data_IF_368170716500
#
_entry.id   IF_368170716500
#
_cell.length_a   1.000
_cell.length_b   1.000
_cell.length_c   1.000
_cell.angle_alpha   90.00
_cell.angle_beta   90.00
_cell.angle_gamma   90.00
#
_symmetry.space_group_name_H-M   'P 1'
#
loop_
_entity.id
_entity.type
_entity.pdbx_description
1 polymer ?
#
# COMPACT_ATOMS: atom_id res chain seq x y z
N UNK A 1 -47.38 71.60 -68.38
CA UNK A 1 -47.24 72.10 -67.14
C UNK A 1 -48.20 71.02 -66.03
N UNK A 2 -47.66 70.18 -65.25
CA UNK A 2 -48.65 69.37 -64.41
C UNK A 2 -48.62 70.07 -63.31
N UNK A 3 -50.07 69.85 -62.63
CA UNK A 3 -50.61 70.62 -61.71
C UNK A 3 -50.06 70.23 -60.01
N UNK A 4 -49.29 70.90 -59.63
CA UNK A 4 -48.40 70.52 -58.32
C UNK A 4 -49.67 70.31 -57.32
N UNK A 5 -50.01 69.38 -56.70
CA UNK A 5 -51.14 69.26 -55.49
C UNK A 5 -50.53 70.10 -54.76
N UNK A 6 -51.26 71.25 -53.67
CA UNK A 6 -50.55 71.82 -52.63
C UNK A 6 -51.50 70.63 -51.08
N UNK A 7 -50.41 70.25 -51.11
CA UNK A 7 -50.67 69.39 -49.55
C UNK A 7 -50.77 70.33 -48.61
N UNK A 8 -51.69 70.34 -47.82
CA UNK A 8 -52.00 71.47 -46.46
C UNK A 8 -51.72 70.59 -45.22
N UNK A 9 -50.65 70.50 -45.23
CA UNK A 9 -49.67 69.88 -43.89
C UNK A 9 -50.42 70.50 -42.54
N UNK A 10 -50.79 69.53 -41.19
CA UNK A 10 -51.03 70.04 -40.19
C UNK A 10 -49.82 70.32 -39.68
N UNK A 11 -49.16 71.03 -38.84
CA UNK A 11 -47.87 70.47 -38.02
C UNK A 11 -48.20 69.51 -36.85
N UNK A 12 -47.16 68.77 -36.71
CA UNK A 12 -47.48 67.21 -35.92
C UNK A 12 -47.57 68.26 -33.93
N UNK A 13 -48.75 67.44 -33.97
CA UNK A 13 -49.10 67.21 -32.01
C UNK A 13 -47.48 67.31 -31.40
N UNK A 14 -47.22 67.83 -30.55
CA UNK A 14 -46.72 67.64 -29.25
C UNK A 14 -46.19 66.04 -28.92
N UNK A 15 -47.18 65.30 -28.68
CA UNK A 15 -47.26 64.33 -28.56
C UNK A 15 -46.82 62.81 -29.93
N UNK A 16 -46.69 63.66 -31.31
CA UNK A 16 -45.76 62.89 -32.37
C UNK A 16 -44.51 63.44 -32.09
N UNK A 17 -43.75 64.40 -31.44
CA UNK A 17 -42.66 64.27 -31.41
C UNK A 17 -41.80 62.79 -30.45
N UNK A 18 -40.94 62.60 -31.13
CA UNK A 18 -39.92 61.58 -30.30
C UNK A 18 -39.14 62.82 -29.59
N UNK A 19 -38.95 62.10 -28.17
CA UNK A 19 -38.13 63.05 -27.46
C UNK A 19 -36.45 62.73 -27.63
N UNK A 20 -35.48 63.71 -28.15
CA UNK A 20 -34.65 62.84 -28.67
C UNK A 20 -33.34 62.84 -27.31
N UNK A 21 -33.68 63.09 -26.29
CA UNK A 21 -33.31 62.75 -24.88
C UNK A 21 -33.58 61.02 -24.53
N UNK A 22 -34.84 60.97 -24.63
CA UNK A 22 -35.16 59.42 -24.10
C UNK A 22 -34.00 58.41 -25.48
N UNK A 23 -33.95 59.17 -26.66
CA UNK A 23 -33.38 58.41 -27.34
C UNK A 23 -31.91 57.97 -26.80
N UNK A 24 -31.35 59.24 -27.02
CA UNK A 24 -30.06 59.13 -26.38
C UNK A 24 -29.73 57.80 -24.93
N UNK A 25 -30.94 58.25 -24.20
CA UNK A 25 -30.65 57.42 -22.82
C UNK A 25 -30.97 55.99 -23.29
N UNK A 26 -31.65 55.60 -23.70
CA UNK A 26 -31.92 53.91 -24.73
C UNK A 26 -30.76 53.93 -25.75
N UNK A 27 -29.95 54.88 -26.14
CA UNK A 27 -28.92 54.42 -26.90
C UNK A 27 -27.22 54.20 -25.75
N UNK A 28 -27.49 54.93 -24.48
CA UNK A 28 -26.91 54.47 -23.58
C UNK A 28 -26.62 53.31 -23.28
N UNK A 29 -27.39 52.96 -22.93
CA UNK A 29 -28.43 51.48 -22.23
C UNK A 29 -27.86 50.51 -23.41
N UNK A 30 -28.05 50.49 -24.56
CA UNK A 30 -28.14 49.56 -25.53
C UNK A 30 -26.28 49.20 -25.54
N UNK A 31 -25.60 50.60 -25.69
CA UNK A 31 -24.23 50.14 -25.37
C UNK A 31 -23.74 49.73 -24.13
N UNK A 32 -24.59 49.82 -22.97
CA UNK A 32 -24.15 49.17 -22.13
C UNK A 32 -24.39 47.77 -22.01
N UNK A 33 -25.22 47.10 -22.42
CA UNK A 33 -25.72 45.74 -22.92
C UNK A 33 -24.77 45.41 -23.79
N UNK A 34 -24.67 45.79 -25.05
CA UNK A 34 -23.82 44.95 -25.95
C UNK A 34 -22.01 45.16 -25.54
N UNK A 35 -21.80 45.70 -24.75
CA UNK A 35 -20.37 46.01 -23.77
C UNK A 35 -20.28 44.55 -23.28
N UNK A 36 -21.90 44.59 -22.01
CA UNK A 36 -21.43 43.25 -21.55
C UNK A 36 -21.48 41.77 -22.00
N UNK A 37 -22.48 42.31 -23.07
CA UNK A 37 -22.56 40.78 -24.12
C UNK A 37 -21.33 40.27 -24.31
N UNK A 38 -20.41 41.43 -24.70
CA UNK A 38 -19.18 40.79 -26.15
C UNK A 38 -18.20 40.46 -24.71
N UNK A 39 -17.56 41.07 -23.80
CA UNK A 39 -17.52 40.77 -22.44
C UNK A 39 -18.00 39.29 -21.42
N UNK A 40 -18.87 38.81 -21.75
CA UNK A 40 -19.57 37.47 -21.44
C UNK A 40 -18.84 36.73 -22.61
N UNK A 41 -19.24 37.29 -23.97
CA UNK A 41 -19.01 35.87 -25.28
C UNK A 41 -17.34 35.66 -25.09
N UNK A 42 -16.73 36.49 -25.04
CA UNK A 42 -14.99 36.68 -24.66
C UNK A 42 -14.67 35.48 -24.11
N UNK A 43 -14.94 35.44 -22.48
CA UNK A 43 -15.29 34.75 -21.66
C UNK A 43 -15.10 33.07 -22.66
N UNK A 44 -16.61 33.10 -23.11
CA UNK A 44 -16.66 31.85 -23.48
C UNK A 44 -15.94 31.36 -25.21
N UNK A 45 -15.13 32.37 -25.73
CA UNK A 45 -14.28 32.16 -26.65
C UNK A 45 -13.39 31.36 -26.90
N UNK A 46 -13.76 30.37 -27.52
CA UNK A 46 -12.63 29.23 -27.97
C UNK A 46 -12.20 29.32 -29.03
N UNK A 47 -11.43 30.16 -29.35
CA UNK A 47 -11.04 30.04 -30.77
C UNK A 47 -11.65 29.25 -31.51
N UNK A 48 -13.01 28.88 -31.41
CA UNK A 48 -13.24 28.34 -32.48
C UNK A 48 -13.64 27.01 -32.40
N UNK A 49 -12.87 26.20 -31.08
CA UNK A 49 -13.32 24.87 -30.53
C UNK A 49 -14.93 25.17 -30.32
N UNK A 50 -15.53 23.81 -30.10
CA UNK A 50 -16.99 23.84 -29.21
C UNK A 50 -16.06 23.52 -27.96
N UNK A 51 -16.79 24.68 -26.93
CA UNK A 51 -16.52 24.57 -25.34
C UNK A 51 -17.16 23.21 -24.70
N UNK A 52 -17.60 22.34 -25.37
CA UNK A 52 -18.07 21.52 -25.03
C UNK A 52 -17.38 20.12 -25.29
N UNK A 53 -16.39 20.22 -26.34
CA UNK A 53 -15.54 19.71 -26.67
C UNK A 53 -14.13 19.44 -26.05
N UNK A 54 -14.13 20.76 -25.55
CA UNK A 54 -12.82 21.15 -24.45
C UNK A 54 -13.30 20.77 -23.38
N UNK A 55 -14.58 20.83 -22.96
CA UNK A 55 -15.08 20.08 -21.47
C UNK A 55 -14.71 18.60 -21.29
N UNK A 56 -15.21 17.85 -22.39
CA UNK A 56 -15.11 16.73 -22.66
C UNK A 56 -13.63 16.22 -22.08
N UNK A 57 -12.80 16.85 -22.90
CA UNK A 57 -11.49 16.44 -22.55
C UNK A 57 -10.45 16.94 -21.14
N UNK A 58 -11.40 17.26 -19.89
CA UNK A 58 -11.22 17.67 -19.06
C UNK A 58 -11.87 16.15 -17.79
N UNK A 59 -10.92 15.85 -16.58
CA UNK A 59 -10.83 15.36 -15.75
C UNK A 59 -12.42 16.19 -14.79
N UNK A 60 -13.09 15.38 -14.74
CA UNK A 60 -14.33 15.64 -13.85
C UNK A 60 -13.75 16.09 -11.82
N UNK A 61 -14.13 16.67 -11.10
CA UNK A 61 -14.18 16.55 -10.28
C UNK A 61 -15.45 16.47 -9.30
N UNK A 62 -14.92 15.59 -7.78
CA UNK A 62 -15.90 15.16 -6.88
C UNK A 62 -15.95 16.92 -5.90
N UNK A 63 -17.23 16.60 -5.16
CA UNK A 63 -17.22 18.01 -4.13
C UNK A 63 -16.96 18.55 -2.91
N UNK A 64 -14.89 18.19 -3.21
CA UNK A 64 -14.01 17.88 -2.63
C UNK A 64 -12.97 18.53 -3.93
N UNK A 65 -13.35 19.04 -4.86
CA UNK A 65 -12.31 19.30 -5.76
C UNK A 65 -11.26 18.38 -6.38
N UNK A 66 -11.43 16.90 -6.40
CA UNK A 66 -10.39 16.05 -6.58
C UNK A 66 -11.35 15.24 -7.87
N UNK A 67 -10.82 14.92 -8.51
CA UNK A 67 -10.55 13.79 -9.72
C UNK A 67 -11.34 13.00 -9.23
N UNK A 68 -12.30 12.15 -10.30
CA UNK A 68 -12.84 11.25 -9.37
C UNK A 68 -11.77 9.87 -10.03
N UNK A 69 -12.25 8.98 -8.97
CA UNK A 69 -11.27 7.47 -9.17
C UNK A 69 -11.51 6.55 -10.55
N UNK A 70 -12.50 7.06 -11.24
CA UNK A 70 -12.86 6.16 -12.09
C UNK A 70 -12.10 6.98 -13.44
N UNK A 71 -12.07 8.37 -13.85
CA UNK A 71 -10.83 9.04 -14.43
C UNK A 71 -9.64 8.60 -13.93
N UNK A 72 -9.17 7.89 -13.13
CA UNK A 72 -7.61 7.82 -12.66
C UNK A 72 -7.21 6.81 -14.18
N UNK A 73 -6.13 7.14 -14.44
CA UNK A 73 -5.57 6.04 -15.26
C UNK A 73 -5.35 4.65 -14.13
N UNK A 74 -5.34 3.61 -14.43
CA UNK A 74 -5.17 2.06 -13.74
C UNK A 74 -3.62 2.29 -12.93
N UNK A 75 -3.25 2.58 -11.66
CA UNK A 75 -2.37 2.60 -11.16
C UNK A 75 -1.84 1.35 -10.70
N UNK A 76 -3.00 0.18 -10.58
CA UNK A 76 -2.54 -1.01 -10.63
C UNK A 76 -1.30 -1.63 -11.75
N UNK A 77 -1.39 -0.86 -12.74
CA UNK A 77 0.28 -1.63 -13.99
C UNK A 77 1.33 -0.48 -12.99
N UNK A 78 1.24 0.26 -12.62
CA UNK A 78 2.61 1.09 -12.04
C UNK A 78 2.85 0.54 -10.62
N UNK A 79 2.08 0.00 -9.98
CA UNK A 79 2.09 -0.46 -8.71
C UNK A 79 3.05 -1.56 -8.44
N UNK A 80 4.46 -1.41 -7.64
CA UNK A 80 5.43 -2.36 -7.45
C UNK A 80 5.28 -3.40 -6.68
N UNK A 81 3.97 -2.65 -5.91
CA UNK A 81 3.40 -3.55 -4.33
C UNK A 81 1.65 -4.33 -5.07
N UNK A 82 1.32 -5.47 -4.89
CA UNK A 82 0.11 -5.53 -4.96
C UNK A 82 0.03 -7.02 -3.53
N UNK A 83 -1.41 -5.89 -3.33
CA UNK A 83 -2.32 -6.61 -1.98
C UNK A 83 -3.03 -7.40 -2.23
N UNK A 84 -3.49 -8.83 -1.46
CA UNK A 84 -4.53 -9.53 -2.02
C UNK A 84 -5.01 -9.97 -0.35
N UNK A 85 -6.18 -10.25 -0.40
CA UNK A 85 -6.40 -10.97 0.68
C UNK A 85 -6.40 -12.35 1.44
N UNK A 86 -5.38 -13.33 0.07
CA UNK A 86 -4.90 -14.55 0.39
C UNK A 86 -4.20 -14.70 -0.52
N UNK A 87 -2.89 -15.59 -0.54
CA UNK A 87 -1.67 -16.21 -1.42
C UNK A 87 -2.95 -17.09 -2.44
N UNK A 88 -3.92 -17.16 -2.14
CA UNK A 88 -5.11 -17.96 -3.12
C UNK A 88 -5.62 -17.06 -4.26
N UNK A 89 -5.73 -15.51 -4.28
CA UNK A 89 -5.63 -14.72 -4.70
C UNK A 89 -4.79 -13.98 -6.02
N UNK A 90 -3.79 -14.56 -5.73
CA UNK A 90 -3.01 -14.50 -7.25
C UNK A 90 -2.96 -14.98 -8.10
N UNK A 91 -2.68 -13.86 -9.10
CA UNK A 91 -2.88 -14.34 -10.67
C UNK A 91 -2.06 -15.80 -10.64
N UNK A 92 -2.50 -16.36 -11.80
CA UNK A 92 -1.62 -17.54 -12.25
C UNK A 92 -0.32 -17.30 -12.71
N UNK A 93 -0.27 -16.12 -13.53
CA UNK A 93 0.96 -15.81 -13.87
C UNK A 93 1.43 -14.23 -13.53
N UNK A 94 2.37 -14.57 -12.52
CA UNK A 94 2.81 -13.52 -11.92
C UNK A 94 3.66 -12.34 -12.76
N UNK A 95 4.30 -11.01 -12.26
CA UNK A 95 5.06 -9.70 -12.93
C UNK A 95 6.26 -10.05 -11.41
N UNK A 96 7.63 -10.74 -12.45
CA UNK A 96 9.30 -10.54 -11.42
C UNK A 96 9.66 -9.27 -11.42
N UNK A 97 8.53 -8.10 -11.55
CA UNK A 97 9.22 -6.57 -11.15
C UNK A 97 8.30 -6.50 -10.01
N UNK A 98 7.35 -7.39 -9.53
CA UNK A 98 6.33 -6.80 -8.50
C UNK A 98 6.23 -7.40 -7.27
N UNK A 99 6.04 -6.96 -6.55
CA UNK A 99 5.78 -7.62 -5.39
C UNK A 99 4.48 -8.26 -4.64
N UNK A 100 4.20 -9.19 -4.07
CA UNK A 100 2.58 -9.67 -4.15
C UNK A 100 2.62 -10.30 -2.49
N UNK A 101 1.57 -9.43 -1.50
CA UNK A 101 1.33 -9.09 -0.58
C UNK A 101 0.10 -10.27 -0.10
N UNK A 102 0.30 -11.25 0.53
CA UNK A 102 -1.02 -11.77 1.17
C UNK A 102 -1.01 -11.49 2.77
N UNK A 103 -2.46 -10.62 2.61
CA UNK A 103 -2.70 -9.93 3.73
C UNK A 103 -3.28 -11.02 4.65
N UNK A 104 -4.28 -12.13 4.68
CA UNK A 104 -4.49 -12.93 5.79
C UNK A 104 -3.06 -13.68 6.33
N UNK A 105 -2.12 -14.35 5.17
CA UNK A 105 -1.04 -15.05 5.58
C UNK A 105 0.06 -13.80 6.33
N UNK A 106 0.10 -12.36 6.34
CA UNK A 106 1.24 -11.50 6.59
C UNK A 106 2.17 -11.26 5.90
N UNK A 107 2.00 -12.12 4.54
CA UNK A 107 3.34 -12.60 3.97
C UNK A 107 3.92 -11.86 2.68
N UNK A 108 5.34 -11.95 2.19
CA UNK A 108 5.30 -11.17 0.77
C UNK A 108 6.16 -12.29 -0.04
N UNK A 109 5.83 -12.16 -1.13
CA UNK A 109 6.23 -12.71 -2.56
C UNK A 109 6.42 -12.05 -3.51
N UNK A 110 7.20 -13.10 -4.46
CA UNK A 110 7.70 -12.52 -5.40
C UNK A 110 7.57 -13.45 -7.11
N UNK A 111 7.17 -13.39 -7.75
CA UNK A 111 7.08 -14.33 -9.15
C UNK A 111 8.53 -14.22 -9.62
N UNK A 112 8.81 -15.94 -10.07
CA UNK A 112 10.21 -15.90 -10.69
C UNK A 112 9.98 -16.23 -11.95
N UNK A 113 9.12 -16.52 -12.58
CA UNK A 113 9.01 -17.04 -14.22
C UNK A 113 7.97 -18.00 -13.86
N UNK A 114 7.76 -18.99 -12.97
CA UNK A 114 6.99 -20.33 -13.29
C UNK A 114 6.96 -20.32 -11.35
N UNK A 115 6.70 -19.59 -10.67
CA UNK A 115 6.05 -19.62 -9.45
C UNK A 115 7.01 -18.49 -8.68
N UNK A 116 5.38 -18.35 -7.30
CA UNK A 116 5.47 -17.49 -6.43
C UNK A 116 6.74 -17.98 -5.36
N UNK A 117 7.57 -17.82 -5.14
CA UNK A 117 8.43 -17.32 -3.77
C UNK A 117 8.34 -16.24 -2.78
N UNK A 118 8.02 -17.18 -1.50
CA UNK A 118 8.06 -16.45 -0.31
C UNK A 118 9.84 -15.31 -0.37
N UNK A 119 9.73 -14.30 -0.41
CA UNK A 119 10.91 -13.28 0.00
C UNK A 119 11.38 -13.21 1.37
N UNK A 120 10.57 -13.45 2.45
CA UNK A 120 10.93 -13.55 4.13
C UNK A 120 10.34 -14.51 4.68
N UNK A 121 11.13 -15.84 4.11
CA UNK A 121 10.81 -16.97 5.02
C UNK A 121 11.29 -17.05 6.27
N UNK A 122 10.38 -16.91 7.44
CA UNK A 122 10.39 -16.67 8.70
C UNK A 122 11.26 -18.23 8.71
N UNK A 123 12.96 -17.80 9.09
CA UNK A 123 13.88 -18.45 9.21
C UNK A 123 13.81 -19.14 11.12
N UNK A 124 12.95 -20.34 10.63
CA UNK A 124 12.89 -21.26 12.41
C UNK A 124 13.84 -21.73 12.68
N UNK A 125 14.28 -20.73 13.77
CA UNK A 125 15.50 -21.11 14.53
C UNK A 125 15.10 -22.21 15.59
N UNK A 126 15.82 -23.55 15.34
CA UNK A 126 15.38 -24.65 16.21
C UNK A 126 15.85 -26.21 15.17
N UNK A 127 15.10 -27.23 15.82
CA UNK A 127 15.90 -28.45 15.41
C UNK A 127 14.75 -28.57 13.72
N UNK A 128 15.12 -28.25 13.03
CA UNK A 128 14.93 -27.90 11.84
C UNK A 128 16.25 -28.45 10.55
N UNK A 129 16.19 -29.75 10.06
CA UNK A 129 16.70 -29.89 9.44
C UNK A 129 17.57 -28.96 8.69
N UNK A 130 18.91 -28.46 8.61
CA UNK A 130 19.47 -27.55 7.62
C UNK A 130 20.21 -25.97 8.04
N UNK A 131 19.68 -25.65 9.33
CA UNK A 131 19.82 -24.61 10.35
C UNK A 131 21.11 -24.78 10.71
N UNK A 132 22.30 -23.66 10.54
CA UNK A 132 23.84 -23.66 10.65
C UNK A 132 24.03 -24.26 12.06
N UNK A 133 23.78 -24.85 12.98
CA UNK A 133 23.98 -25.63 13.61
C UNK A 133 22.98 -26.85 14.10
N UNK A 134 23.50 -28.23 13.94
CA UNK A 134 22.04 -28.98 13.53
C UNK A 134 22.12 -29.31 15.34
N UNK A 135 20.69 -29.14 15.89
CA UNK A 135 20.05 -29.38 17.14
C UNK A 135 20.11 -31.09 17.03
N UNK A 136 20.02 -31.80 15.90
CA UNK A 136 20.76 -33.04 16.14
C UNK A 136 22.01 -33.64 16.62
N UNK A 137 22.81 -33.14 16.42
CA UNK A 137 24.14 -32.99 17.06
C UNK A 137 23.96 -33.09 18.83
N UNK A 138 23.45 -31.73 18.84
CA UNK A 138 23.02 -31.35 20.62
C UNK A 138 22.10 -32.54 21.10
N UNK A 139 21.41 -33.18 20.71
CA UNK A 139 20.05 -34.40 20.53
C UNK A 139 21.22 -35.61 20.90
N UNK A 140 22.06 -36.01 20.26
CA UNK A 140 22.49 -36.95 20.07
C UNK A 140 23.70 -37.30 21.12
N UNK A 141 24.14 -36.21 21.47
CA UNK A 141 25.34 -36.07 21.98
C UNK A 141 24.74 -36.32 23.98
N UNK A 142 23.26 -35.17 23.85
CA UNK A 142 23.29 -35.80 25.42
C UNK A 142 22.31 -36.94 25.64
N UNK A 143 21.81 -37.67 24.34
CA UNK A 143 21.31 -39.27 24.72
C UNK A 143 22.33 -40.12 24.65
N UNK A 144 23.12 -40.10 24.01
CA UNK A 144 24.76 -40.64 24.30
C UNK A 144 25.56 -40.18 25.22
N UNK A 145 25.11 -39.04 26.06
CA UNK A 145 25.85 -38.58 27.31
C UNK A 145 24.75 -39.60 28.53
N UNK A 146 23.37 -39.65 28.36
CA UNK A 146 22.55 -40.71 29.29
C UNK A 146 22.77 -41.93 29.40
N UNK A 147 23.22 -42.49 28.03
CA UNK A 147 23.35 -43.82 28.00
C UNK A 147 24.62 -44.39 28.67
N UNK A 148 25.50 -43.48 28.39
CA UNK A 148 27.25 -43.79 29.16
C UNK A 148 27.18 -44.10 30.19
N UNK A 149 26.84 -43.97 31.07
CA UNK A 149 26.20 -44.09 32.47
C UNK A 149 25.38 -44.20 33.47
N UNK A 150 24.87 -45.72 33.59
CA UNK A 150 23.90 -45.89 34.21
C UNK A 150 23.85 -45.47 35.32
N UNK A 151 22.74 -45.16 36.19
CA UNK A 151 23.20 -44.46 37.41
C UNK A 151 23.43 -46.00 38.55
N UNK A 152 22.81 -47.37 38.01
CA UNK A 152 23.65 -48.39 38.65
C UNK A 152 24.81 -48.74 38.71
N UNK A 153 25.46 -48.59 37.54
CA UNK A 153 26.80 -48.41 37.19
C UNK A 153 27.75 -47.64 38.67
N UNK A 154 27.08 -46.68 38.25
CA UNK A 154 28.07 -45.77 39.18
C UNK A 154 27.52 -45.74 40.60
N UNK A 155 26.80 -46.43 40.92
CA UNK A 155 26.26 -46.49 42.43
C UNK A 155 27.40 -48.10 42.76
N UNK A 156 27.31 -49.03 41.76
CA UNK A 156 27.91 -50.35 42.15
C UNK A 156 29.51 -49.88 42.33
N UNK A 157 29.97 -49.16 41.08
CA UNK A 157 31.43 -48.96 41.59
C UNK A 157 31.80 -47.79 43.05
N UNK A 158 30.63 -47.43 43.18
CA UNK A 158 30.75 -46.21 44.18
C UNK A 158 31.06 -47.07 45.58
N UNK A 159 30.04 -48.42 45.40
CA UNK A 159 29.86 -49.39 46.88
C UNK A 159 31.33 -50.35 46.54
N UNK A 160 31.60 -50.63 45.67
CA UNK A 160 32.97 -51.29 45.58
C UNK A 160 34.23 -50.62 46.07
N UNK A 161 34.29 -49.25 45.54
CA UNK A 161 35.23 -48.27 46.26
C UNK A 161 35.60 -48.02 47.79
N UNK A 162 34.38 -47.84 48.04
CA UNK A 162 33.20 -47.94 49.70
C UNK A 162 33.98 -49.09 50.52
N UNK A 163 33.82 -50.31 49.99
CA UNK A 163 34.32 -51.15 50.39
C UNK A 163 35.72 -51.56 50.81
N UNK A 164 36.63 -51.60 49.62
CA UNK A 164 38.06 -51.26 49.11
C UNK A 164 38.25 -50.35 50.43
N UNK A 165 37.90 -49.16 50.37
CA UNK A 165 38.98 -48.16 51.40
C UNK A 165 38.35 -48.63 52.91
N UNK A 166 37.22 -49.42 53.28
CA UNK A 166 37.17 -49.82 54.65
C UNK A 166 37.70 -50.88 55.06
N UNK A 167 38.32 -51.78 54.02
CA UNK A 167 38.45 -52.89 54.37
C UNK A 167 40.43 -52.79 54.54
N UNK A 168 41.05 -51.80 53.79
CA UNK A 168 42.41 -51.04 53.74
C UNK A 168 42.29 -50.18 55.15
N UNK A 169 41.52 -49.73 55.55
CA UNK A 169 41.71 -48.82 57.13
C UNK A 169 41.54 -49.75 58.45
N UNK A 170 40.47 -51.06 58.12
CA UNK A 170 40.31 -51.91 59.18
C UNK A 170 41.37 -52.71 59.47
N UNK A 171 42.46 -52.94 57.95
CA UNK A 171 43.89 -53.49 57.90
C UNK A 171 44.72 -52.88 58.99
N UNK A 172 44.74 -51.45 58.30
CA UNK A 172 45.90 -50.76 58.68
C UNK A 172 45.73 -50.73 60.14
N UNK A 173 44.30 -50.27 60.64
CA UNK A 173 43.91 -50.31 62.50
C UNK A 173 44.60 -51.60 63.11
N UNK A 174 44.30 -52.63 62.13
CA UNK A 174 44.94 -53.85 63.25
C UNK A 174 46.45 -54.07 63.20
N UNK A 175 47.60 -53.55 62.10
CA UNK A 175 48.96 -53.59 62.15
C UNK A 175 49.25 -52.39 63.43
N UNK A 176 48.83 -51.51 63.14
CA UNK A 176 48.91 -50.54 64.37
C UNK A 176 48.52 -51.19 65.51
N UNK A 177 47.59 -51.87 66.18
CA UNK A 177 46.96 -52.23 67.36
C UNK A 177 48.43 -53.63 67.30
N UNK A 178 48.79 -54.04 67.10
CA UNK A 178 49.77 -54.98 66.76
C UNK A 178 50.94 -54.51 67.27
N UNK A 179 51.72 -53.64 65.93
CA UNK A 179 52.94 -52.65 66.63
C UNK A 179 52.98 -52.20 68.27
N UNK A 180 52.20 -51.41 68.60
CA UNK A 180 51.88 -51.06 69.89
C UNK A 180 51.31 -52.00 71.21
N UNK A 181 51.66 -53.15 70.68
CA UNK A 181 51.26 -54.35 71.79
C UNK A 181 52.39 -55.08 72.35
#
# INVERSE_FOLDING_TARGET
MQKTKNYNLNKPEPDDYVIVGDLNYNMDEIDKLIKAVNDALEVLSTNGVNLLDLLKKKADLDNRGKVLVSQLPDLDVYKDVLMYEARGNFPYTGNSKKLYVDMAGSKIYRWTGSTYVELSPQLKIGEVKGTAFDGARGKALEDAMKDRYTKKEVNDLLNAYKKEIIEEIHSDIIEQILAYS
#
